data_IF_208449640568
#
_entry.id   IF_208449640568
#
_cell.length_a   1.000
_cell.length_b   1.000
_cell.length_c   1.000
_cell.angle_alpha   90.00
_cell.angle_beta   90.00
_cell.angle_gamma   90.00
#
_symmetry.space_group_name_H-M   'P 1'
#
loop_
_entity.id
_entity.type
_entity.pdbx_description
1 polymer ?
#
# COMPACT_ATOMS: atom_id res chain seq x y z
N UNK A 1 -12.80 -2.31 -2.72
CA UNK A 1 -14.10 -2.10 -2.01
C UNK A 1 -14.05 -0.10 -1.62
N UNK A 2 -14.47 0.88 -2.36
CA UNK A 2 -14.53 2.42 -2.40
C UNK A 2 -14.87 2.73 -1.46
N UNK A 3 -14.43 3.17 -0.10
CA UNK A 3 -14.69 3.62 0.85
C UNK A 3 -16.07 4.78 0.54
N UNK A 4 -15.83 5.36 -0.90
CA UNK A 4 -17.07 6.45 -1.32
C UNK A 4 -18.56 5.97 -1.08
N UNK A 5 -18.33 4.46 -1.10
CA UNK A 5 -20.02 3.52 -1.70
C UNK A 5 -19.94 2.57 -0.95
N UNK A 6 -19.29 2.51 0.03
CA UNK A 6 -19.15 1.74 1.43
C UNK A 6 -18.80 2.09 2.48
N UNK A 7 -19.43 2.23 3.88
CA UNK A 7 -18.66 2.90 5.02
C UNK A 7 -18.75 2.21 6.00
N UNK A 8 -18.57 0.85 5.97
CA UNK A 8 -19.12 -0.05 6.74
C UNK A 8 -17.50 -0.40 6.77
N UNK A 9 -16.56 -0.10 8.09
CA UNK A 9 -15.23 -0.75 8.15
C UNK A 9 -14.98 -2.39 7.99
N UNK A 10 -16.26 -2.96 8.73
CA UNK A 10 -16.18 -4.38 9.03
C UNK A 10 -16.54 -5.12 7.53
N UNK A 11 -16.81 -4.64 6.80
CA UNK A 11 -17.31 -5.08 5.32
C UNK A 11 -16.31 -5.16 4.30
N UNK A 12 -15.70 -3.79 4.88
CA UNK A 12 -14.22 -3.16 3.70
C UNK A 12 -13.18 -4.25 3.94
N UNK A 13 -13.06 -4.33 5.27
CA UNK A 13 -12.21 -5.58 5.81
C UNK A 13 -12.76 -7.05 5.13
N UNK A 14 -14.05 -7.37 5.21
CA UNK A 14 -14.32 -9.14 4.76
C UNK A 14 -13.73 -8.44 3.13
N UNK A 15 -13.90 -7.65 2.48
CA UNK A 15 -13.68 -7.73 1.24
C UNK A 15 -12.19 -7.97 0.72
N UNK A 16 -11.17 -7.24 1.72
CA UNK A 16 -9.92 -7.34 1.79
C UNK A 16 -9.66 -9.12 2.18
N UNK A 17 -10.41 -9.88 3.01
CA UNK A 17 -10.04 -10.93 3.46
C UNK A 17 -10.59 -12.03 2.62
N UNK A 18 -11.82 -11.40 1.71
CA UNK A 18 -11.29 -12.24 0.26
C UNK A 18 -10.71 -12.17 -0.67
N UNK A 19 -10.41 -11.03 -0.94
CA UNK A 19 -9.50 -11.01 -2.20
C UNK A 19 -8.06 -11.22 -1.77
N UNK A 20 -7.56 -11.14 -0.55
CA UNK A 20 -6.03 -11.83 0.15
C UNK A 20 -6.52 -13.40 0.34
N UNK A 21 -7.87 -13.91 0.08
CA UNK A 21 -7.76 -16.01 0.34
C UNK A 21 -8.09 -16.16 -1.31
N UNK A 22 -8.07 -14.84 -2.20
CA UNK A 22 -8.08 -15.10 -4.14
C UNK A 22 -6.93 -15.22 -4.62
N UNK A 23 -6.31 -14.03 -3.95
CA UNK A 23 -4.77 -13.79 -4.52
C UNK A 23 -3.71 -15.20 -4.09
N UNK A 24 -3.09 -16.05 -4.96
CA UNK A 24 -2.24 -16.30 -4.73
C UNK A 24 -0.77 -16.23 -4.85
N UNK A 25 -0.68 -14.73 -4.83
CA UNK A 25 1.29 -13.94 -4.77
C UNK A 25 0.53 -12.92 -3.90
N UNK A 26 1.91 -12.35 -3.33
CA UNK A 26 1.54 -11.18 -2.97
C UNK A 26 0.84 -10.19 -3.73
N UNK A 27 0.42 -9.12 -2.77
CA UNK A 27 -0.23 -7.96 -3.23
C UNK A 27 -0.39 -6.76 -2.35
N UNK A 28 -0.69 -5.58 -3.45
CA UNK A 28 -0.39 -4.51 -2.42
C UNK A 28 -1.77 -3.64 -3.05
N UNK A 29 -1.97 -2.33 -2.20
CA UNK A 29 -2.70 -1.72 -2.13
C UNK A 29 -2.33 -0.63 -3.41
N UNK A 30 -3.85 -0.24 -4.36
CA UNK A 30 -3.71 1.78 -5.00
C UNK A 30 -4.39 2.52 -5.07
N UNK A 31 -3.38 3.73 -4.54
CA UNK A 31 -4.64 4.50 -3.97
C UNK A 31 -5.37 5.71 -5.03
N UNK A 32 -5.63 4.70 -6.60
CA UNK A 32 -6.11 5.45 -7.47
C UNK A 32 -6.53 6.74 -7.72
N UNK A 33 -6.10 7.79 -7.08
CA UNK A 33 -6.43 8.98 -6.73
C UNK A 33 -7.41 9.58 -5.43
N UNK A 34 -7.74 8.66 -4.89
CA UNK A 34 -8.68 9.12 -3.29
C UNK A 34 -7.45 10.20 -2.93
N UNK A 35 -8.39 10.74 -1.96
CA UNK A 35 -7.46 11.61 -1.07
C UNK A 35 -6.75 10.63 -0.09
N UNK A 36 -5.95 11.84 0.64
CA UNK A 36 -4.60 11.00 1.47
C UNK A 36 -5.71 10.24 3.05
N UNK A 37 -6.66 10.81 3.72
CA UNK A 37 -6.98 10.33 4.76
C UNK A 37 -7.96 8.77 4.67
N UNK A 38 -8.75 8.78 3.48
CA UNK A 38 -9.18 8.13 2.96
C UNK A 38 -8.00 6.76 2.78
N UNK A 39 -7.40 7.30 1.63
CA UNK A 39 -6.48 5.68 1.70
C UNK A 39 -5.36 5.58 2.52
N UNK A 40 -5.02 6.06 3.74
CA UNK A 40 -4.49 5.74 4.94
C UNK A 40 -5.30 4.84 5.41
N UNK A 41 -6.64 5.03 5.37
CA UNK A 41 -7.72 3.74 6.16
C UNK A 41 -7.42 2.68 5.33
N UNK A 42 -7.70 2.54 3.98
CA UNK A 42 -7.67 1.47 2.77
C UNK A 42 -6.40 0.83 3.13
N UNK A 43 -5.17 1.40 3.43
CA UNK A 43 -3.99 0.90 3.71
C UNK A 43 -3.76 -0.06 5.11
N UNK A 44 -4.44 0.76 6.07
CA UNK A 44 -4.77 -0.11 7.12
C UNK A 44 -4.75 -1.44 6.66
N UNK A 45 -7.09 -1.27 6.69
CA UNK A 45 -7.84 -2.44 5.96
C UNK A 45 -7.02 -3.63 5.35
N UNK A 46 -6.58 -3.45 4.24
CA UNK A 46 -5.96 -3.99 3.43
C UNK A 46 -4.18 -4.52 4.10
N UNK A 47 -3.86 -3.69 5.07
CA UNK A 47 -2.55 -4.48 5.28
C UNK A 47 -2.90 -5.95 6.54
N UNK A 48 -4.28 -5.56 6.93
CA UNK A 48 -4.61 -6.29 8.48
C UNK A 48 -5.30 -7.21 7.34
N UNK A 49 -6.03 -7.21 6.47
CA UNK A 49 -6.53 -8.54 5.58
C UNK A 49 -5.47 -9.24 5.23
N UNK A 50 -3.97 -8.80 5.12
CA UNK A 50 -3.18 -10.01 4.36
C UNK A 50 -2.71 -9.48 3.19
N UNK A 51 -2.37 -7.86 2.92
CA UNK A 51 -1.63 -7.05 1.95
C UNK A 51 -0.24 -6.72 2.53
N UNK A 52 0.67 -6.93 1.21
CA UNK A 52 2.06 -6.65 1.87
C UNK A 52 2.33 -5.15 1.73
N UNK A 53 1.83 -4.31 1.98
CA UNK A 53 1.98 -3.07 1.95
C UNK A 53 0.59 -2.04 0.74
N UNK A 54 1.42 -1.07 0.09
CA UNK A 54 0.56 -0.04 -0.46
C UNK A 54 1.78 0.21 -1.62
N UNK A 55 0.82 0.87 -2.68
CA UNK A 55 1.67 1.46 -4.11
C UNK A 55 0.55 3.06 -3.88
N UNK A 56 1.51 3.98 -3.64
CA UNK A 56 0.39 5.24 -3.18
C UNK A 56 1.28 6.30 -4.76
N UNK A 57 0.50 6.77 -5.26
CA UNK A 57 1.25 8.29 -6.58
C UNK A 57 0.11 9.53 -5.60
N UNK A 58 -1.17 9.45 -6.54
CA UNK A 58 -1.61 10.76 -6.18
C UNK A 58 -2.32 11.44 -4.85
N UNK A 59 -2.80 9.82 -3.98
CA UNK A 59 -2.97 10.20 -2.46
C UNK A 59 -2.22 10.91 -1.75
N UNK A 60 -0.63 10.73 -2.23
CA UNK A 60 0.39 11.27 -1.46
C UNK A 60 0.58 12.80 -1.95
N UNK A 61 0.61 13.12 -3.26
CA UNK A 61 1.15 14.53 -3.76
C UNK A 61 0.14 15.15 -4.89
N UNK A 62 -1.07 14.87 -5.44
CA UNK A 62 -2.13 15.64 -6.21
C UNK A 62 -2.46 16.85 -5.65
N UNK A 63 -2.67 17.17 -4.29
CA UNK A 63 -3.00 19.21 -3.83
C UNK A 63 -1.84 19.65 -4.57
N UNK A 64 -0.07 19.28 -4.66
CA UNK A 64 1.12 20.01 -5.01
C UNK A 64 0.59 20.31 -6.81
N UNK A 65 0.27 19.95 -7.36
CA UNK A 65 -0.03 20.17 -8.67
C UNK A 65 -1.02 21.72 -9.09
N UNK A 66 -1.73 21.42 -7.73
CA UNK A 66 -2.24 22.94 -8.07
C UNK A 66 -2.03 24.06 -7.31
N UNK A 67 -0.58 23.72 -6.44
CA UNK A 67 0.38 24.92 -5.74
C UNK A 67 0.92 25.90 -6.99
N UNK A 68 0.55 26.82 -7.48
CA UNK A 68 1.63 28.06 -8.31
C UNK A 68 2.71 28.33 -8.05
N UNK A 69 3.17 28.45 -6.59
CA UNK A 69 3.89 28.97 -6.01
C UNK A 69 5.21 27.75 -6.41
N UNK A 70 6.46 27.58 -6.77
CA UNK A 70 7.77 26.98 -6.82
C UNK A 70 7.71 26.18 -5.04
N UNK A 71 7.81 27.61 -4.59
CA UNK A 71 8.55 27.49 -2.83
C UNK A 71 7.87 26.51 -2.18
N UNK A 72 6.31 26.93 -2.52
CA UNK A 72 5.38 26.36 -1.66
C UNK A 72 4.98 24.88 -1.87
N UNK A 73 5.30 24.57 -3.45
CA UNK A 73 5.40 23.52 -3.54
C UNK A 73 6.15 22.42 -3.02
N UNK A 74 7.41 22.57 -3.17
CA UNK A 74 8.72 22.18 -2.55
C UNK A 74 8.67 22.43 -1.04
N UNK A 75 8.10 23.42 -0.32
CA UNK A 75 7.57 23.11 0.95
C UNK A 75 6.67 22.11 1.45
N UNK A 76 5.98 21.67 0.23
CA UNK A 76 4.29 21.02 0.87
C UNK A 76 4.64 19.40 0.42
N UNK A 77 5.80 19.66 -0.48
CA UNK A 77 6.65 17.88 -1.01
C UNK A 77 7.49 17.27 0.21
N UNK A 78 8.20 18.11 0.61
CA UNK A 78 9.36 18.21 1.55
C UNK A 78 8.24 18.13 3.29
N UNK A 79 7.58 18.28 3.42
CA UNK A 79 6.93 18.43 4.36
C UNK A 79 5.77 17.33 4.67
N UNK A 80 4.42 17.81 3.55
CA UNK A 80 3.14 16.83 4.27
C UNK A 80 4.11 15.31 3.21
N UNK A 81 4.21 15.65 2.30
CA UNK A 81 4.16 14.46 1.16
C UNK A 81 5.25 13.13 1.76
N UNK A 82 6.23 13.95 2.76
CA UNK A 82 7.42 12.92 3.14
C UNK A 82 6.84 12.43 4.93
N UNK A 83 5.92 13.32 5.61
CA UNK A 83 4.93 12.91 6.25
C UNK A 83 4.28 11.87 6.24
N UNK A 84 3.11 11.91 5.33
CA UNK A 84 2.41 10.90 5.09
C UNK A 84 3.13 9.77 4.36
N UNK A 85 3.82 9.80 3.66
CA UNK A 85 4.91 8.55 3.01
C UNK A 85 4.96 7.76 4.40
N UNK A 86 5.95 8.54 5.12
CA UNK A 86 6.47 8.01 6.46
C UNK A 86 5.12 7.15 7.23
N UNK A 87 4.05 7.84 7.43
CA UNK A 87 2.96 7.53 8.29
C UNK A 87 2.31 5.79 7.30
N UNK A 88 1.96 6.00 6.05
CA UNK A 88 1.85 4.95 5.16
C UNK A 88 2.53 3.38 5.85
N UNK A 89 4.32 4.29 5.66
CA UNK A 89 5.04 2.86 6.16
C UNK A 89 5.20 2.60 7.52
N UNK A 90 4.80 3.63 7.99
CA UNK A 90 4.27 2.59 9.70
C UNK A 90 3.55 1.64 9.41
N UNK A 91 2.20 2.23 9.24
CA UNK A 91 1.15 1.15 9.13
C UNK A 91 1.50 -0.24 8.37
N UNK A 92 2.27 -0.06 7.46
CA UNK A 92 2.54 -1.22 6.27
C UNK A 92 3.72 -1.66 7.25
N UNK A 93 4.30 -1.40 8.19
CA UNK A 93 5.17 -2.11 9.09
C UNK A 93 4.53 -2.52 10.33
N UNK A 94 3.63 -2.21 10.34
CA UNK A 94 2.79 -2.76 11.61
C UNK A 94 2.22 -3.71 11.42
N UNK A 95 1.22 -4.22 10.05
CA UNK A 95 -0.13 -4.58 9.78
C UNK A 95 0.73 -5.41 8.80
N UNK A 96 1.17 -5.05 7.49
CA UNK A 96 1.41 -5.75 6.41
C UNK A 96 2.06 -7.34 6.44
N UNK A 97 1.41 -7.99 5.68
CA UNK A 97 2.18 -9.43 5.42
C UNK A 97 3.36 -9.18 4.92
N UNK A 98 4.47 -10.26 5.29
CA UNK A 98 5.53 -10.11 4.61
C UNK A 98 5.67 -10.60 3.46
N UNK A 99 6.22 -10.19 2.05
CA UNK A 99 5.77 -10.77 0.74
C UNK A 99 6.25 -12.24 0.62
N UNK A 100 7.37 -12.68 1.19
CA UNK A 100 8.03 -13.98 1.34
C UNK A 100 7.21 -14.61 1.50
N UNK A 101 6.30 -14.60 2.35
CA UNK A 101 5.58 -15.38 3.75
C UNK A 101 4.53 -16.26 2.27
N UNK A 102 4.16 -15.22 1.41
CA UNK A 102 3.24 -16.17 -0.02
C UNK A 102 4.14 -17.08 -1.09
N UNK A 103 5.13 -16.99 -0.94
CA UNK A 103 6.17 -17.46 -2.27
C UNK A 103 6.74 -18.63 -1.55
N UNK A 104 6.76 -19.51 -2.08
CA UNK A 104 7.81 -20.90 -2.06
C UNK A 104 9.01 -20.37 -2.77
N UNK A 105 9.99 -20.67 -1.64
CA UNK A 105 11.57 -20.64 -2.65
C UNK A 105 11.75 -21.74 -2.57
N UNK A 106 11.87 -22.27 -3.73
CA UNK A 106 13.01 -23.33 -4.20
C UNK A 106 14.65 -22.98 -3.59
N UNK A 107 14.74 -24.10 -2.90
CA UNK A 107 16.26 -23.21 -2.57
C UNK A 107 17.23 -23.79 -4.33
N UNK A 108 18.14 -23.02 -3.91
CA UNK A 108 18.62 -22.70 -5.19
C UNK A 108 20.03 -23.49 -4.66
N UNK A 109 20.33 -24.70 -4.77
CA UNK A 109 22.11 -25.40 -4.97
C UNK A 109 22.56 -24.84 -5.56
N UNK A 110 23.64 -23.94 -4.64
CA UNK A 110 25.17 -23.30 -5.24
C UNK A 110 25.92 -24.11 -6.18
N UNK A 111 25.69 -25.21 -6.39
CA UNK A 111 26.55 -26.81 -7.41
C UNK A 111 25.41 -26.46 -8.52
N UNK A 112 24.21 -25.73 -8.62
CA UNK A 112 23.37 -25.90 -9.64
C UNK A 112 23.76 -26.16 -11.20
N UNK A 113 24.77 -25.21 -11.06
CA UNK A 113 26.29 -25.21 -12.34
C UNK A 113 27.25 -26.12 -12.59
N UNK A 114 27.05 -27.36 -11.97
CA UNK A 114 27.46 -28.81 -11.60
C UNK A 114 27.01 -29.72 -12.26
N UNK A 115 25.74 -29.58 -12.75
CA UNK A 115 24.78 -30.68 -13.34
C UNK A 115 23.82 -30.41 -14.41
N UNK A 116 24.73 -28.86 -15.01
CA UNK A 116 23.62 -28.58 -16.27
C UNK A 116 25.14 -29.06 -17.48
#
# INVERSE_FOLDING_TARGET
ADLKYEKDEDRLLDFCHQLNKASQVPWVILSAGVNFELFHREVKLACQAGASGFLAGRALWQEATQISSRQERLAFLETTVAKRLKSLTELASAYGTPWYSKVQFTEVDENWHRSY
#
